data_IF_318962507488
#
_entry.id   IF_318962507488
#
_cell.length_a   1.000
_cell.length_b   1.000
_cell.length_c   1.000
_cell.angle_alpha   90.00
_cell.angle_beta   90.00
_cell.angle_gamma   90.00
#
_symmetry.space_group_name_H-M   'P 1'
#
loop_
_entity.id
_entity.type
_entity.pdbx_description
1 polymer ?
#
# COMPACT_ATOMS: atom_id res chain seq x y z
N UNK A 1 29.50 14.19 19.73
CA UNK A 1 28.03 13.80 18.96
C UNK A 1 28.02 12.29 19.82
N UNK A 2 27.60 11.75 20.88
CA UNK A 2 27.16 10.61 21.26
C UNK A 2 25.74 10.05 20.36
N UNK A 3 26.02 9.09 19.98
CA UNK A 3 25.32 8.15 19.15
C UNK A 3 25.19 7.17 20.03
N UNK A 4 23.44 7.56 20.54
CA UNK A 4 22.59 6.98 21.39
C UNK A 4 22.81 5.27 20.70
N UNK A 5 22.45 4.48 21.52
CA UNK A 5 22.67 3.03 21.01
C UNK A 5 21.44 2.16 21.76
N UNK A 6 20.55 2.75 20.58
CA UNK A 6 19.44 1.93 20.35
C UNK A 6 18.93 0.70 20.64
N UNK A 7 18.37 0.50 22.22
CA UNK A 7 18.26 -0.98 22.17
C UNK A 7 17.08 -1.04 22.64
N UNK A 8 16.51 -1.69 21.26
CA UNK A 8 14.66 -2.31 21.78
C UNK A 8 14.87 -3.09 23.22
N UNK A 9 13.77 -2.93 24.00
CA UNK A 9 14.37 -3.61 24.97
C UNK A 9 12.90 -4.45 25.25
N UNK A 10 12.30 -5.71 24.85
CA UNK A 10 11.16 -6.33 25.26
C UNK A 10 10.05 -6.62 23.52
N UNK A 11 10.85 -7.29 23.00
CA UNK A 11 10.36 -7.96 21.59
C UNK A 11 9.43 -9.03 22.53
N UNK A 12 8.43 -8.63 22.96
CA UNK A 12 7.60 -9.31 22.52
C UNK A 12 7.11 -10.42 21.12
N UNK A 13 8.09 -11.37 21.30
CA UNK A 13 7.85 -13.05 19.98
C UNK A 13 6.33 -13.01 19.69
N UNK A 14 5.42 -12.20 18.91
CA UNK A 14 4.35 -12.73 18.81
C UNK A 14 4.46 -13.42 17.09
N UNK A 15 4.00 -14.54 17.06
CA UNK A 15 4.05 -15.31 15.64
C UNK A 15 2.93 -14.77 14.85
N UNK A 16 3.73 -13.93 13.59
CA UNK A 16 2.49 -13.73 12.77
C UNK A 16 1.59 -14.87 12.18
N UNK A 17 0.47 -14.81 13.24
CA UNK A 17 -0.80 -15.80 11.82
C UNK A 17 -1.22 -15.74 10.69
N UNK A 18 -0.94 -14.02 9.92
CA UNK A 18 -1.21 -14.04 9.21
C UNK A 18 -0.27 -15.06 8.02
N UNK A 19 0.77 -15.23 7.96
CA UNK A 19 2.32 -16.03 7.53
C UNK A 19 2.36 -17.36 7.34
N UNK A 20 1.41 -17.99 7.83
CA UNK A 20 1.14 -19.44 8.02
C UNK A 20 2.03 -20.63 7.79
N UNK A 21 3.54 -20.05 6.52
CA UNK A 21 4.15 -21.29 6.33
C UNK A 21 5.56 -20.92 6.51
N UNK A 22 5.92 -19.91 6.38
CA UNK A 22 7.77 -19.67 5.97
C UNK A 22 8.07 -18.22 7.01
N UNK A 23 8.45 -18.94 8.21
CA UNK A 23 9.17 -18.25 8.93
C UNK A 23 8.34 -17.53 10.58
N UNK A 24 9.21 -17.68 11.69
CA UNK A 24 8.62 -16.81 12.65
C UNK A 24 9.02 -15.58 12.51
N UNK A 25 8.10 -14.61 11.51
CA UNK A 25 8.34 -13.08 11.58
C UNK A 25 7.81 -12.38 12.80
N UNK A 26 8.77 -11.80 13.53
CA UNK A 26 8.35 -10.65 14.62
C UNK A 26 7.74 -9.36 14.55
N UNK A 27 6.95 -8.93 14.84
CA UNK A 27 6.37 -7.61 14.86
C UNK A 27 6.90 -6.89 16.35
N UNK A 28 7.19 -5.63 15.88
CA UNK A 28 7.31 -4.38 16.72
C UNK A 28 6.02 -4.39 17.60
N UNK A 29 6.11 -4.74 19.00
CA UNK A 29 5.33 -4.07 19.75
C UNK A 29 5.25 -2.91 20.83
N UNK A 30 6.46 -2.60 20.84
CA UNK A 30 6.89 -1.19 21.54
C UNK A 30 8.27 -0.86 21.32
N UNK A 31 8.07 0.56 21.69
CA UNK A 31 9.21 1.34 21.50
C UNK A 31 9.90 1.93 22.77
N UNK A 32 10.94 1.60 23.60
CA UNK A 32 10.86 2.17 25.08
C UNK A 32 11.78 3.14 24.82
N UNK A 33 11.39 4.05 25.85
CA UNK A 33 12.60 5.53 25.67
C UNK A 33 12.85 5.96 26.92
N UNK A 34 14.38 5.47 27.43
CA UNK A 34 14.92 5.91 28.40
C UNK A 34 16.63 6.28 28.67
N UNK A 35 16.69 6.95 29.31
CA UNK A 35 18.44 7.34 29.92
C UNK A 35 19.43 6.39 29.51
N UNK A 36 20.43 6.61 29.46
CA UNK A 36 21.51 5.80 29.26
C UNK A 36 21.82 5.10 30.54
N UNK A 37 21.60 5.76 31.61
CA UNK A 37 21.70 5.31 32.85
C UNK A 37 20.87 3.96 33.12
N UNK A 38 19.74 3.78 32.28
CA UNK A 38 18.88 2.57 32.78
C UNK A 38 18.06 2.51 33.94
N UNK A 39 17.87 3.94 34.66
CA UNK A 39 17.31 3.70 36.01
C UNK A 39 16.06 4.28 36.01
N UNK A 40 15.09 4.84 35.00
CA UNK A 40 13.75 5.09 34.49
C UNK A 40 13.43 5.17 33.09
N UNK A 41 12.12 4.42 33.27
CA UNK A 41 11.54 4.76 31.51
C UNK A 41 11.10 6.03 31.25
N UNK A 42 11.59 6.84 30.06
CA UNK A 42 10.72 7.98 29.91
C UNK A 42 9.56 8.46 29.75
N UNK A 43 9.04 7.11 28.29
CA UNK A 43 8.37 6.92 27.69
C UNK A 43 8.25 5.33 26.85
N UNK A 44 7.02 5.29 26.84
CA UNK A 44 6.74 3.85 26.05
C UNK A 44 5.54 4.27 24.82
N UNK A 45 5.79 4.26 23.74
CA UNK A 45 5.11 3.82 22.71
C UNK A 45 4.77 2.34 22.15
N UNK A 46 3.76 2.11 22.38
CA UNK A 46 2.79 0.69 22.17
C UNK A 46 2.24 0.99 20.89
N UNK A 47 2.18 0.13 20.11
CA UNK A 47 1.33 -0.51 18.96
C UNK A 47 0.94 -1.69 19.12
N UNK A 48 -0.56 -0.98 19.01
CA UNK A 48 -1.32 -2.13 19.09
C UNK A 48 -2.08 -3.01 17.92
N UNK A 49 -1.59 -4.10 17.16
CA UNK A 49 -1.91 -4.64 16.17
C UNK A 49 -3.29 -5.23 16.18
N UNK A 50 -3.94 -5.19 15.23
CA UNK A 50 -5.45 -6.23 15.31
C UNK A 50 -4.88 -7.12 13.80
N UNK A 51 -5.50 -8.37 13.95
CA UNK A 51 -5.91 -9.30 12.98
C UNK A 51 -7.22 -9.54 12.79
N UNK A 52 -7.38 -9.18 11.21
CA UNK A 52 -8.72 -9.60 10.83
C UNK A 52 -8.82 -10.98 10.78
N UNK A 53 -10.45 -11.28 11.25
CA UNK A 53 -11.04 -12.43 11.38
C UNK A 53 -11.53 -13.10 9.93
N UNK A 54 -11.51 -12.25 8.68
CA UNK A 54 -12.04 -13.01 7.45
C UNK A 54 -11.04 -13.21 6.95
N UNK A 55 -9.84 -12.23 6.40
CA UNK A 55 -9.02 -12.54 5.80
C UNK A 55 -7.60 -12.73 6.44
N UNK A 56 -7.24 -12.55 7.91
CA UNK A 56 -6.31 -13.37 8.38
C UNK A 56 -5.15 -11.63 8.46
N UNK A 57 -5.17 -10.81 7.63
CA UNK A 57 -4.23 -9.61 7.43
C UNK A 57 -4.37 -9.17 8.45
N UNK A 58 -2.46 -8.54 8.92
CA UNK A 58 -2.59 -7.77 10.19
C UNK A 58 -2.40 -6.49 9.75
N UNK A 59 -3.25 -5.52 10.48
CA UNK A 59 -3.44 -4.25 10.67
C UNK A 59 -2.86 -3.44 11.56
N UNK A 60 -2.48 -2.47 11.62
CA UNK A 60 -2.24 -0.94 12.96
C UNK A 60 -3.59 -0.62 13.30
N UNK A 61 -4.09 -1.26 14.62
CA UNK A 61 -5.66 -0.78 15.26
C UNK A 61 -5.02 0.70 16.09
N UNK A 62 -3.89 0.70 16.55
CA UNK A 62 -3.39 1.78 17.55
C UNK A 62 -2.82 2.04 17.74
N UNK A 63 -1.68 3.36 18.28
CA UNK A 63 -0.39 3.54 18.98
C UNK A 63 -0.86 4.49 20.30
N UNK A 64 -0.10 3.91 21.15
CA UNK A 64 -0.53 4.60 22.45
C UNK A 64 1.10 5.02 22.79
N UNK A 65 0.70 5.96 23.54
CA UNK A 65 2.12 7.05 24.38
C UNK A 65 1.77 7.25 25.31
N UNK A 66 2.82 6.29 26.38
CA UNK A 66 2.78 5.66 27.82
C UNK A 66 3.73 6.83 28.69
N UNK A 67 3.33 7.28 29.45
CA UNK A 67 4.55 7.87 30.68
C UNK A 67 5.32 6.71 31.08
N UNK A 68 6.22 7.19 31.79
CA UNK A 68 6.78 6.10 32.49
C UNK A 68 6.46 5.07 33.65
N UNK A 69 5.07 5.29 34.37
CA UNK A 69 4.68 4.33 35.08
C UNK A 69 3.68 3.72 34.22
N UNK A 70 3.19 3.43 32.75
CA UNK A 70 2.55 2.78 31.85
C UNK A 70 1.09 3.28 31.91
N UNK A 71 1.31 4.32 33.02
CA UNK A 71 -0.19 5.38 33.00
C UNK A 71 -0.67 6.17 32.12
N UNK A 72 -1.70 6.27 31.52
CA UNK A 72 -2.38 7.33 30.51
C UNK A 72 -2.44 8.21 31.34
N UNK A 73 -1.77 9.28 30.81
CA UNK A 73 -1.93 10.68 31.69
C UNK A 73 -3.60 10.99 31.34
N UNK A 74 -4.29 11.40 32.40
CA UNK A 74 -5.59 11.63 32.97
C UNK A 74 -6.27 11.07 32.57
N UNK A 75 -6.67 10.27 32.22
CA UNK A 75 -7.63 9.12 31.71
C UNK A 75 -8.31 9.45 30.04
N UNK A 76 -7.43 10.33 29.57
CA UNK A 76 -7.73 10.37 28.07
C UNK A 76 -6.90 9.56 27.73
N UNK A 77 -7.79 8.51 26.64
CA UNK A 77 -7.16 7.51 25.89
C UNK A 77 -5.97 8.97 24.70
N UNK A 78 -4.97 8.22 25.21
CA UNK A 78 -3.47 9.16 25.03
C UNK A 78 -3.75 8.12 23.57
N UNK A 79 -4.11 7.92 22.87
CA UNK A 79 -3.79 6.89 21.39
C UNK A 79 -4.39 7.53 20.33
N UNK A 80 -3.61 7.60 19.06
CA UNK A 80 -3.97 7.63 18.16
C UNK A 80 -4.75 5.89 17.40
N UNK A 81 -5.81 6.15 16.97
CA UNK A 81 -6.39 5.11 16.53
C UNK A 81 -6.86 5.27 14.61
N UNK A 82 -6.77 4.06 14.11
CA UNK A 82 -6.73 4.44 12.77
C UNK A 82 -7.53 3.42 12.15
N UNK A 83 -8.28 3.77 11.16
CA UNK A 83 -9.67 3.21 9.90
C UNK A 83 -9.03 2.87 9.07
N UNK A 84 -9.62 1.64 8.03
CA UNK A 84 -9.55 1.63 7.04
C UNK A 84 -10.72 1.39 6.32
N UNK A 85 -10.26 1.20 4.77
CA UNK A 85 -11.38 1.28 4.18
C UNK A 85 -11.62 -0.02 3.79
N UNK A 86 -12.55 -0.70 4.27
CA UNK A 86 -13.30 -2.05 4.06
C UNK A 86 -12.07 -3.46 4.29
N UNK A 87 -11.07 -3.17 4.48
CA UNK A 87 -10.16 -3.72 5.17
C UNK A 87 -10.44 -5.71 5.19
N UNK A 88 -11.65 -5.48 5.88
CA UNK A 88 -12.04 -7.32 5.67
C UNK A 88 -12.62 -7.56 4.58
N UNK A 89 -12.47 -6.80 3.32
CA UNK A 89 -12.25 -7.17 1.74
C UNK A 89 -11.26 -7.58 0.86
N UNK A 90 -9.92 -7.57 1.93
CA UNK A 90 -8.82 -7.93 1.11
C UNK A 90 -8.84 -9.43 0.81
N UNK A 91 -8.38 -9.96 -0.09
CA UNK A 91 -7.80 -11.44 -0.07
C UNK A 91 -7.12 -11.83 1.01
N UNK A 92 -7.28 -12.67 1.35
CA UNK A 92 -6.68 -13.70 2.60
C UNK A 92 -5.07 -13.99 1.88
N UNK A 93 -4.67 -14.07 0.15
CA UNK A 93 -3.96 -14.50 0.21
C UNK A 93 -3.00 -13.26 0.02
N UNK A 94 -1.69 -13.00 0.31
CA UNK A 94 -0.74 -11.70 0.43
C UNK A 94 -0.39 -11.74 -1.00
N UNK A 95 -0.14 -13.37 -1.50
CA UNK A 95 0.46 -13.79 -2.96
C UNK A 95 -0.41 -13.67 -4.00
N UNK A 96 -1.72 -12.98 -3.68
CA UNK A 96 -2.99 -13.14 -4.81
C UNK A 96 -2.15 -12.71 -6.25
N UNK A 97 -2.69 -13.45 -7.33
CA UNK A 97 -2.81 -12.94 -8.63
C UNK A 97 -3.34 -11.54 -9.76
N UNK A 98 -4.17 -11.30 -8.37
CA UNK A 98 -5.61 -10.62 -8.99
C UNK A 98 -5.13 -9.12 -8.33
N UNK A 99 -3.29 -8.51 -9.26
CA UNK A 99 -3.20 -7.05 -8.90
C UNK A 99 -2.81 -7.06 -10.34
N UNK A 100 -3.19 -5.47 -10.81
CA UNK A 100 -2.65 -4.06 -12.02
C UNK A 100 -1.87 -4.87 -12.56
N UNK A 101 -1.38 -3.85 -13.58
CA UNK A 101 0.22 -3.48 -14.24
C UNK A 101 1.14 -3.17 -13.34
N UNK A 102 0.71 -2.74 -11.78
CA UNK A 102 1.47 -1.92 -10.86
C UNK A 102 1.83 -2.41 -9.75
N UNK A 103 1.12 -3.67 -9.72
CA UNK A 103 1.11 -4.38 -8.26
C UNK A 103 -0.05 -4.55 -7.43
N UNK A 104 -0.98 -3.74 -7.66
CA UNK A 104 -2.14 -3.30 -7.05
C UNK A 104 -3.24 -4.25 -7.33
N UNK A 105 -3.96 -4.67 -5.87
CA UNK A 105 -5.13 -5.70 -5.77
C UNK A 105 -6.14 -4.70 -6.46
N UNK A 106 -7.00 -6.04 -8.13
CA UNK A 106 -7.74 -5.23 -8.54
C UNK A 106 -9.05 -6.35 -8.88
N UNK A 107 -8.90 -7.03 -7.62
CA UNK A 107 -9.73 -8.11 -7.91
C UNK A 107 -10.26 -9.11 -9.15
N UNK A 108 -9.09 -9.21 -9.70
CA UNK A 108 -9.23 -10.04 -10.84
C UNK A 108 -8.23 -10.57 -11.10
N UNK A 109 -8.50 -12.42 -10.40
CA UNK A 109 -7.19 -13.33 -10.61
C UNK A 109 -6.85 -13.65 -12.22
N UNK A 110 -5.44 -13.29 -12.58
CA UNK A 110 -4.89 -14.35 -13.19
C UNK A 110 -4.51 -15.44 -13.53
N UNK A 111 -5.28 -16.03 -14.61
CA UNK A 111 -5.09 -17.53 -14.44
C UNK A 111 -3.96 -18.08 -15.78
N UNK A 112 -3.44 -17.16 -16.16
CA UNK A 112 -2.21 -17.32 -17.12
C UNK A 112 -2.96 -17.51 -18.59
N UNK A 113 -3.70 -16.67 -18.95
CA UNK A 113 -4.04 -16.62 -20.50
C UNK A 113 -3.59 -15.36 -20.72
N UNK A 114 -2.75 -15.11 -21.78
CA UNK A 114 -2.22 -13.93 -22.71
C UNK A 114 -3.21 -12.94 -23.37
N UNK A 115 -4.15 -13.64 -24.44
CA UNK A 115 -5.27 -12.65 -24.80
C UNK A 115 -6.04 -11.72 -24.06
N UNK A 116 -5.98 -12.27 -22.59
CA UNK A 116 -6.89 -10.80 -22.26
C UNK A 116 -5.84 -9.83 -20.72
N UNK A 117 -4.94 -10.68 -20.80
CA UNK A 117 -4.09 -9.89 -19.71
C UNK A 117 -4.10 -8.16 -19.67
N UNK A 118 -4.52 -7.49 -20.60
CA UNK A 118 -4.18 -6.14 -20.72
C UNK A 118 -5.37 -5.94 -19.72
N UNK A 119 -6.76 -6.62 -19.83
CA UNK A 119 -8.05 -6.04 -19.45
C UNK A 119 -8.09 -6.96 -18.05
N UNK A 120 -7.38 -7.97 -17.75
CA UNK A 120 -7.56 -8.60 -16.26
C UNK A 120 -6.77 -7.84 -15.51
N UNK A 121 -5.46 -7.31 -16.18
CA UNK A 121 -4.15 -6.23 -15.51
C UNK A 121 -4.47 -4.57 -15.56
N UNK A 122 -5.85 -4.77 -15.75
CA UNK A 122 -6.37 -2.85 -15.54
C UNK A 122 -6.45 -2.59 -13.84
N UNK A 123 -6.42 -1.10 -13.74
CA UNK A 123 -6.07 -0.94 -12.48
C UNK A 123 -8.02 -0.69 -12.54
N UNK A 124 -8.36 -1.37 -10.97
CA UNK A 124 -9.55 -0.95 -10.52
C UNK A 124 -9.63 -0.31 -9.25
N UNK A 125 -9.74 1.11 -9.50
CA UNK A 125 -9.87 2.22 -8.09
C UNK A 125 -10.75 1.30 -7.06
N UNK A 126 -11.84 0.55 -7.43
CA UNK A 126 -12.59 -0.15 -5.94
C UNK A 126 -11.81 -0.68 -5.65
N UNK A 127 -11.28 -1.90 -6.11
CA UNK A 127 -10.03 -2.81 -5.30
C UNK A 127 -9.09 -2.26 -4.75
N UNK A 128 -8.47 -1.42 -5.98
CA UNK A 128 -7.54 -0.74 -5.23
C UNK A 128 -7.36 0.27 -3.82
N UNK A 129 -8.76 0.68 -3.48
CA UNK A 129 -8.53 1.58 -2.44
C UNK A 129 -8.78 0.84 -0.74
N UNK A 130 -8.97 -0.81 -1.29
CA UNK A 130 -9.37 -1.77 -0.46
C UNK A 130 -8.41 -1.69 0.89
N UNK A 131 -8.18 -2.03 1.94
CA UNK A 131 -7.79 -1.60 3.13
C UNK A 131 -6.47 -0.27 3.59
N UNK A 132 -6.99 0.90 2.40
CA UNK A 132 -6.22 1.58 2.16
C UNK A 132 -6.89 2.23 4.12
N UNK A 133 -5.97 3.43 4.65
CA UNK A 133 -5.93 4.20 5.62
C UNK A 133 -6.76 5.27 5.24
N UNK A 134 -8.28 5.44 5.89
CA UNK A 134 -9.07 6.26 5.79
C UNK A 134 -9.36 7.39 6.89
N UNK A 135 -8.98 7.01 7.98
CA UNK A 135 -9.48 7.99 8.66
C UNK A 135 -8.54 7.70 10.15
N UNK A 136 -7.88 8.71 10.55
CA UNK A 136 -6.77 8.92 11.59
C UNK A 136 -7.35 9.53 13.15
N UNK A 137 -8.30 9.28 14.23
CA UNK A 137 -8.40 9.72 15.18
C UNK A 137 -7.70 9.78 16.58
N UNK A 138 -7.32 11.33 16.62
CA UNK A 138 -6.67 11.87 17.69
C UNK A 138 -6.64 10.76 19.35
N UNK A 139 -5.22 11.49 19.70
CA UNK A 139 -5.63 11.06 21.37
C UNK A 139 -6.68 12.36 22.18
N UNK A 140 -6.74 13.87 21.21
CA UNK A 140 -7.64 15.06 21.62
C UNK A 140 -8.86 14.89 21.43
N UNK A 141 -9.63 13.73 20.59
CA UNK A 141 -10.61 13.41 20.01
C UNK A 141 -11.43 13.74 18.97
N UNK A 142 -10.49 14.83 18.44
CA UNK A 142 -10.75 15.16 16.78
C UNK A 142 -10.17 13.66 15.91
N UNK A 143 -10.34 14.04 14.57
CA UNK A 143 -10.03 13.15 13.40
C UNK A 143 -9.95 14.12 12.26
N UNK A 144 -9.11 13.17 11.59
CA UNK A 144 -9.16 13.33 10.50
C UNK A 144 -9.37 12.05 8.79
N UNK A 145 -10.28 12.50 8.13
CA UNK A 145 -10.63 11.76 6.94
C UNK A 145 -9.79 11.69 5.78
N UNK A 146 -9.34 10.92 5.44
CA UNK A 146 -8.58 10.67 3.59
C UNK A 146 -9.38 9.95 2.52
N UNK A 147 -9.65 10.70 1.76
CA UNK A 147 -10.48 10.41 0.53
C UNK A 147 -9.47 10.55 -0.48
N UNK A 148 -9.44 9.44 -1.21
CA UNK A 148 -8.47 8.75 -2.04
C UNK A 148 -8.98 8.75 -3.64
N UNK A 149 -8.56 9.19 -4.69
CA UNK A 149 -8.87 8.96 -5.91
C UNK A 149 -7.79 8.17 -6.57
N UNK A 150 -8.02 7.68 -7.98
CA UNK A 150 -6.81 7.04 -8.74
C UNK A 150 -6.23 7.99 -9.20
N UNK A 151 -4.67 7.38 -9.27
CA UNK A 151 -4.17 7.88 -10.11
C UNK A 151 -4.76 8.23 -11.53
N UNK A 152 -4.18 9.16 -12.68
CA UNK A 152 -4.67 9.14 -14.08
C UNK A 152 -3.49 10.42 -14.36
N UNK A 153 -3.96 9.91 -15.63
CA UNK A 153 -2.82 10.39 -16.95
C UNK A 153 -3.22 11.16 -17.91
N UNK A 154 -2.96 12.24 -18.61
CA UNK A 154 -3.42 13.07 -19.81
C UNK A 154 -2.45 12.64 -20.99
N UNK A 155 -1.32 11.97 -20.48
CA UNK A 155 -0.56 12.16 -21.51
C UNK A 155 0.39 10.34 -21.32
N UNK A 156 0.30 10.09 -22.46
CA UNK A 156 1.99 8.91 -22.34
C UNK A 156 2.83 8.61 -23.22
N UNK A 157 4.09 8.04 -22.65
CA UNK A 157 5.44 8.00 -23.71
C UNK A 157 4.83 6.60 -24.88
N UNK A 158 5.33 7.22 -26.12
CA UNK A 158 4.98 6.15 -27.06
C UNK A 158 5.81 5.18 -27.50
N UNK A 159 5.43 4.46 -28.39
CA UNK A 159 6.38 3.21 -28.20
C UNK A 159 7.88 3.89 -28.81
N UNK A 160 8.20 4.67 -29.43
CA UNK A 160 9.54 4.97 -29.81
C UNK A 160 9.95 5.98 -28.42
N UNK A 161 9.75 5.80 -27.06
CA UNK A 161 10.55 6.17 -26.37
C UNK A 161 10.97 7.75 -26.19
N UNK A 162 10.56 8.73 -27.25
CA UNK A 162 11.08 9.96 -27.42
C UNK A 162 10.16 10.80 -27.28
N UNK A 163 9.02 10.48 -27.61
CA UNK A 163 7.16 11.29 -27.65
C UNK A 163 6.80 11.19 -26.86
N UNK A 164 5.70 11.89 -25.83
CA UNK A 164 4.85 11.88 -25.43
C UNK A 164 3.76 11.99 -26.68
N UNK A 165 2.51 11.13 -26.27
CA UNK A 165 1.17 11.36 -27.19
C UNK A 165 -0.27 11.79 -25.90
N UNK A 166 -1.46 12.36 -26.57
CA UNK A 166 -2.23 12.39 -25.33
C UNK A 166 -3.20 11.66 -25.56
N UNK A 167 -3.64 10.60 -24.32
CA UNK A 167 -4.00 9.67 -23.50
C UNK A 167 -4.12 9.97 -22.15
N UNK A 168 -5.65 9.95 -22.54
CA UNK A 168 -6.42 9.60 -20.97
C UNK A 168 -6.54 8.28 -20.30
N UNK A 169 -5.79 8.21 -19.14
CA UNK A 169 -5.69 6.56 -18.92
C UNK A 169 -6.30 6.99 -17.07
N UNK A 170 -6.03 5.36 -16.50
CA UNK A 170 -6.06 5.49 -14.76
C UNK A 170 -4.67 4.53 -15.16
N UNK A 171 -3.58 5.08 -14.15
CA UNK A 171 -2.88 4.45 -13.53
C UNK A 171 -2.37 3.42 -11.98
N UNK A 172 -1.45 2.99 -11.96
CA UNK A 172 -2.05 2.14 -10.91
C UNK A 172 -1.76 3.24 -9.83
N UNK A 173 -2.20 2.16 -8.19
CA UNK A 173 -2.62 3.21 -7.20
C UNK A 173 -3.64 4.49 -7.12
N UNK A 174 -3.07 5.16 -5.52
CA UNK A 174 -4.08 6.03 -5.57
C UNK A 174 -3.32 6.78 -4.94
N UNK A 175 -4.23 8.55 -4.88
CA UNK A 175 -3.98 9.75 -4.85
C UNK A 175 -4.67 9.99 -3.58
N UNK A 176 -4.25 11.29 -2.68
CA UNK A 176 -5.13 12.02 -2.02
C UNK A 176 -5.72 13.15 -2.86
N UNK A 177 -7.07 12.80 -2.92
CA UNK A 177 -8.39 13.74 -3.31
C UNK A 177 -8.48 14.73 -2.09
N UNK A 178 -9.25 14.47 -1.07
CA UNK A 178 -9.05 15.65 -0.03
C UNK A 178 -8.63 14.65 1.49
N UNK A 179 -8.59 16.09 2.02
CA UNK A 179 -8.22 15.90 3.60
C UNK A 179 -9.28 16.61 4.63
N UNK A 180 -10.27 15.93 5.59
CA UNK A 180 -10.80 16.71 6.11
C UNK A 180 -10.55 16.48 7.44
N UNK A 181 -10.53 17.83 8.37
CA UNK A 181 -10.14 17.34 9.84
C UNK A 181 -11.19 17.82 10.57
N UNK A 182 -12.14 17.14 11.24
CA UNK A 182 -13.07 17.46 12.31
C UNK A 182 -12.85 17.95 13.73
N UNK A 183 -13.66 18.10 14.53
CA UNK A 183 -13.27 18.58 16.14
C UNK A 183 -13.33 17.20 16.65
N UNK A 184 -14.54 16.01 16.35
CA UNK A 184 -14.68 14.93 17.31
C UNK A 184 -14.51 13.71 16.17
N UNK A 185 -14.44 12.61 16.91
CA UNK A 185 -15.01 11.55 16.07
C UNK A 185 -16.14 11.17 15.58
N UNK A 186 -17.23 11.94 15.92
CA UNK A 186 -18.18 11.42 15.32
C UNK A 186 -18.81 12.54 13.98
N UNK A 187 -17.89 13.59 13.70
CA UNK A 187 -17.56 13.74 12.52
C UNK A 187 -18.60 14.96 12.10
N UNK A 188 -18.64 15.52 13.90
CA UNK A 188 -20.55 16.29 13.78
C UNK A 188 -19.78 18.11 13.08
N UNK A 189 -18.52 18.20 13.59
CA UNK A 189 -18.26 19.63 13.23
C UNK A 189 -17.12 19.85 12.38
N UNK A 190 -16.66 20.07 10.71
CA UNK A 190 -15.91 20.34 10.01
C UNK A 190 -15.20 21.28 10.31
N UNK A 191 -14.06 21.29 10.73
CA UNK A 191 -12.81 22.46 11.09
C UNK A 191 -11.76 23.18 9.84
N UNK A 192 -11.46 22.20 8.96
CA UNK A 192 -10.56 22.03 8.11
C UNK A 192 -11.14 21.09 7.00
N UNK A 193 -10.96 21.90 5.36
CA UNK A 193 -10.86 20.65 4.24
C UNK A 193 -10.23 21.29 3.68
N UNK A 194 -8.99 20.41 2.72
CA UNK A 194 -8.15 20.87 1.78
C UNK A 194 -8.76 19.94 0.43
N UNK A 195 -8.87 20.15 -0.70
CA UNK A 195 -9.22 19.62 -1.98
C UNK A 195 -7.64 19.38 -2.55
N UNK A 196 -7.36 18.29 -3.02
CA UNK A 196 -6.24 18.03 -4.39
C UNK A 196 -6.85 18.07 -5.71
N UNK A 197 -6.15 18.90 -6.60
CA UNK A 197 -6.68 18.87 -8.22
C UNK A 197 -5.32 18.33 -8.57
N UNK A 198 -5.40 17.48 -9.63
CA UNK A 198 -4.48 17.29 -10.31
C UNK A 198 -4.44 16.73 -11.83
N UNK A 199 -5.06 17.96 -12.12
CA UNK A 199 -5.60 18.63 -13.74
C UNK A 199 -4.64 19.82 -14.34
N UNK A 200 -4.71 19.73 -15.69
CA UNK A 200 -4.69 21.12 -16.35
C UNK A 200 -4.76 22.14 -15.51
N UNK A 201 -4.41 23.17 -15.32
CA UNK A 201 -5.54 24.44 -14.86
C UNK A 201 -6.60 24.86 -15.95
N UNK A 202 -7.70 25.02 -15.68
CA UNK A 202 -9.15 25.26 -16.14
C UNK A 202 -9.08 24.26 -17.27
N UNK A 203 -8.98 22.58 -16.95
CA UNK A 203 -9.12 21.72 -17.85
C UNK A 203 -9.35 20.57 -17.22
N UNK A 204 -10.09 19.64 -17.47
CA UNK A 204 -10.72 18.35 -17.27
C UNK A 204 -9.73 17.33 -17.42
N UNK A 205 -8.19 17.63 -18.00
CA UNK A 205 -7.24 16.33 -18.67
C UNK A 205 -6.23 16.44 -17.32
N UNK A 206 -6.30 15.35 -16.71
CA UNK A 206 -4.98 15.05 -15.94
C UNK A 206 -3.49 15.32 -16.28
N UNK A 207 -2.93 16.08 -15.21
CA UNK A 207 -1.12 16.57 -15.68
C UNK A 207 -0.68 15.66 -15.48
N UNK A 208 -1.03 14.18 -15.28
CA UNK A 208 -0.29 13.08 -14.72
C UNK A 208 0.08 12.51 -16.22
N UNK A 209 1.58 11.98 -16.41
CA UNK A 209 2.39 11.34 -17.51
C UNK A 209 2.59 10.12 -17.37
N UNK A 210 2.17 9.73 -18.33
CA UNK A 210 3.03 7.61 -18.35
C UNK A 210 4.33 7.38 -18.86
N UNK A 211 5.50 7.30 -18.19
CA UNK A 211 6.59 7.18 -18.90
C UNK A 211 6.85 5.43 -18.88
N UNK A 212 5.91 4.65 -18.42
CA UNK A 212 6.13 3.39 -18.71
C UNK A 212 5.00 2.66 -18.73
N UNK A 213 5.23 1.43 -19.68
CA UNK A 213 3.42 0.56 -19.93
C UNK A 213 4.67 -0.72 -19.61
N UNK A 214 3.58 -1.21 -18.85
CA UNK A 214 3.88 -2.62 -18.41
C UNK A 214 3.98 -3.39 -19.29
N UNK A 215 5.45 -4.18 -19.65
CA UNK A 215 6.10 -5.12 -20.68
C UNK A 215 5.19 -6.29 -20.84
N UNK A 216 4.75 -7.75 -21.26
CA UNK A 216 5.04 -8.65 -20.94
C UNK A 216 5.28 -9.74 -21.84
N UNK A 217 6.49 -10.41 -21.44
CA UNK A 217 7.24 -11.52 -22.35
C UNK A 217 6.62 -12.58 -21.72
N UNK A 218 6.60 -13.58 -22.43
CA UNK A 218 6.51 -14.67 -22.17
C UNK A 218 7.57 -16.11 -22.79
N UNK A 219 7.88 -17.05 -22.07
CA UNK A 219 8.41 -18.45 -22.84
C UNK A 219 7.36 -19.77 -23.02
N UNK A 220 7.95 -19.88 -23.92
CA UNK A 220 7.21 -21.56 -24.54
C UNK A 220 7.71 -22.38 -24.67
N UNK A 221 7.60 -23.58 -24.51
CA UNK A 221 8.98 -24.54 -25.01
C UNK A 221 7.79 -25.24 -26.38
N UNK A 222 8.88 -25.01 -27.14
CA UNK A 222 8.42 -25.73 -28.50
C UNK A 222 8.70 -27.03 -28.27
N UNK A 223 7.71 -28.26 -28.20
CA UNK A 223 8.32 -29.78 -28.21
C UNK A 223 7.87 -30.04 -29.94
N UNK A 224 9.05 -30.22 -30.39
CA UNK A 224 9.15 -31.19 -32.04
C UNK A 224 9.14 -32.22 -32.08
N UNK A 225 8.10 -33.08 -32.07
CA UNK A 225 7.67 -34.27 -32.18
C UNK A 225 8.34 -35.05 -33.63
N UNK A 226 9.51 -35.60 -33.26
CA UNK A 226 10.13 -36.43 -34.77
C UNK A 226 9.92 -37.73 -34.56
N UNK A 227 9.12 -38.92 -35.18
CA UNK A 227 8.94 -39.49 -35.34
C UNK A 227 8.65 -40.11 -33.51
N UNK A 228 9.40 -40.83 -32.97
CA UNK A 228 8.71 -41.55 -31.67
C UNK A 228 9.90 -40.93 -31.12
N UNK A 229 10.52 -39.58 -31.03
CA UNK A 229 11.39 -38.73 -29.74
C UNK A 229 10.93 -37.50 -29.95
N UNK A 230 10.48 -36.97 -28.89
CA UNK A 230 10.36 -35.54 -28.36
C UNK A 230 11.63 -34.62 -28.19
N UNK A 231 11.74 -33.98 -29.03
CA UNK A 231 12.73 -33.01 -28.38
C UNK A 231 12.51 -31.80 -27.73
N UNK A 232 12.50 -30.98 -26.89
CA UNK A 232 12.58 -29.75 -26.34
C UNK A 232 13.01 -28.65 -26.59
N UNK A 233 12.91 -27.97 -27.53
CA UNK A 233 13.98 -26.49 -27.51
C UNK A 233 13.07 -25.74 -26.77
N UNK A 234 13.71 -25.75 -25.67
CA UNK A 234 13.24 -24.87 -24.08
C UNK A 234 13.95 -23.26 -24.74
N UNK A 235 13.55 -22.57 -25.13
CA UNK A 235 14.04 -21.23 -24.73
C UNK A 235 13.24 -20.81 -23.11
N UNK A 236 13.82 -20.93 -22.29
CA UNK A 236 13.20 -20.52 -21.09
C UNK A 236 13.39 -19.21 -20.70
N UNK A 237 12.58 -18.33 -20.85
CA UNK A 237 12.51 -16.67 -20.39
C UNK A 237 11.55 -16.71 -19.14
N UNK A 238 12.14 -16.71 -18.39
CA UNK A 238 11.22 -15.80 -16.88
C UNK A 238 10.02 -14.89 -17.54
N UNK A 239 9.13 -14.58 -17.38
CA UNK A 239 7.75 -13.81 -17.55
C UNK A 239 8.24 -12.74 -16.28
N UNK A 240 8.73 -11.55 -16.44
CA UNK A 240 9.72 -10.72 -15.52
C UNK A 240 8.32 -9.13 -16.06
N UNK A 241 7.60 -8.84 -15.22
CA UNK A 241 7.25 -7.20 -15.00
C UNK A 241 8.30 -6.62 -15.01
N UNK A 242 8.98 -6.34 -16.21
CA UNK A 242 10.41 -5.53 -15.72
C UNK A 242 9.63 -3.82 -16.07
N UNK A 243 8.89 -3.47 -14.68
CA UNK A 243 9.05 -1.53 -14.33
C UNK A 243 10.64 -1.85 -15.33
N UNK A 244 10.31 -0.44 -16.04
CA UNK A 244 11.51 0.36 -16.97
C UNK A 244 12.94 0.91 -15.49
N UNK A 245 13.81 0.22 -15.16
CA UNK A 245 14.31 0.68 -14.25
C UNK A 245 14.08 1.58 -13.39
N UNK A 246 13.50 2.14 -12.03
CA UNK A 246 14.12 3.11 -10.95
C UNK A 246 13.29 4.00 -11.02
N UNK A 247 11.93 4.46 -12.01
CA UNK A 247 11.71 5.71 -12.19
C UNK A 247 9.93 5.38 -11.85
N UNK A 248 9.51 6.21 -11.18
CA UNK A 248 8.14 6.02 -10.53
C UNK A 248 7.53 6.08 -12.07
N UNK A 249 6.45 5.41 -12.00
CA UNK A 249 5.24 5.13 -13.44
C UNK A 249 5.08 6.39 -14.14
N UNK A 250 4.74 7.08 -13.08
CA UNK A 250 4.19 8.48 -13.28
C UNK A 250 4.34 10.21 -12.51
N UNK A 251 4.83 10.88 -13.04
CA UNK A 251 4.99 12.40 -12.89
C UNK A 251 4.14 13.41 -12.75
N UNK A 252 3.44 14.23 -12.01
CA UNK A 252 2.62 15.28 -12.05
C UNK A 252 3.64 16.15 -12.26
N UNK A 253 2.87 17.49 -12.77
CA UNK A 253 3.98 18.39 -13.35
C UNK A 253 2.61 19.29 -12.54
N UNK A 254 3.55 20.09 -11.30
CA UNK A 254 2.94 21.39 -10.84
C UNK A 254 2.68 22.38 -11.90
#
# INVERSE_FOLDING_TARGET
FNKGIYRPSGIEKEIREDLLSYSRLERLSSIVIQPVAKEKVISKIAFRLCTSIVNKRLCLDSVLIQDNEGIMPHGVKNAYRFKYNEFERLPADYLTTAVDHWGYYNGRPYEGHLSNINTVRAPDSKFTALGVLNKIIYPTGGCSVLDYEPNTYGKRLKYNRQDLELCNGIGGGLRIKSIKIYETEDMRRLLSERDYSYNIPRTSVSSGELFALPFYSWNYDIKCIYGKTTYSIGTSRSSSIVPASGASPMRSIN
#
